data_IF_128406500419
#
_entry.id   IF_128406500419
#
_cell.length_a   1.000
_cell.length_b   1.000
_cell.length_c   1.000
_cell.angle_alpha   90.00
_cell.angle_beta   90.00
_cell.angle_gamma   90.00
#
_symmetry.space_group_name_H-M   'P 1'
#
loop_
_entity.id
_entity.type
_entity.pdbx_description
1 polymer ?
#
# COMPACT_ATOMS: atom_id res chain seq x y z
N UNK A 1 -71.63 -24.83 -27.80
CA UNK A 1 -70.48 -25.57 -27.67
C UNK A 1 -68.92 -25.07 -27.51
N UNK A 2 -68.70 -23.79 -26.36
CA UNK A 2 -67.46 -23.18 -27.12
C UNK A 2 -66.51 -23.70 -25.97
N UNK A 3 -65.52 -24.26 -26.49
CA UNK A 3 -64.17 -25.23 -25.55
C UNK A 3 -63.11 -24.01 -25.35
N UNK A 4 -62.72 -23.72 -24.18
CA UNK A 4 -61.90 -23.01 -23.10
C UNK A 4 -60.51 -23.67 -23.57
N UNK A 5 -59.53 -22.60 -24.01
CA UNK A 5 -58.23 -22.93 -24.05
C UNK A 5 -57.50 -22.44 -22.90
N UNK A 6 -56.71 -23.44 -21.99
CA UNK A 6 -56.02 -22.87 -20.85
C UNK A 6 -55.04 -22.27 -21.38
N UNK A 7 -54.39 -20.47 -21.22
CA UNK A 7 -53.11 -20.17 -20.95
C UNK A 7 -51.70 -20.72 -20.27
N UNK A 8 -51.21 -21.18 -21.03
CA UNK A 8 -49.82 -21.47 -20.14
C UNK A 8 -49.04 -20.21 -20.18
N UNK A 9 -49.21 -20.09 -18.80
CA UNK A 9 -47.75 -18.67 -18.76
C UNK A 9 -46.45 -19.34 -18.14
N UNK A 10 -45.64 -19.52 -19.12
CA UNK A 10 -44.41 -19.72 -18.73
C UNK A 10 -43.55 -18.30 -18.15
N UNK A 11 -43.11 -19.28 -16.72
CA UNK A 11 -42.59 -18.29 -15.90
C UNK A 11 -41.06 -18.88 -15.79
N UNK A 12 -40.41 -17.46 -17.20
CA UNK A 12 -39.39 -17.09 -17.83
C UNK A 12 -38.51 -16.91 -16.00
N UNK A 13 -38.20 -17.85 -15.43
CA UNK A 13 -36.97 -17.90 -13.89
C UNK A 13 -35.61 -16.79 -14.45
N UNK A 14 -36.11 -15.66 -14.68
CA UNK A 14 -34.49 -14.62 -14.66
C UNK A 14 -33.79 -15.56 -13.60
N UNK A 15 -32.41 -15.67 -13.97
CA UNK A 15 -31.78 -16.38 -13.19
C UNK A 15 -31.03 -14.96 -13.37
N UNK A 16 -31.26 -14.47 -12.39
CA UNK A 16 -30.37 -13.08 -11.65
C UNK A 16 -28.82 -14.14 -11.16
N UNK A 17 -28.11 -13.89 -12.05
CA UNK A 17 -26.36 -14.64 -11.72
C UNK A 17 -26.33 -13.16 -10.99
N UNK A 18 -26.09 -13.76 -10.18
CA UNK A 18 -25.21 -12.72 -9.16
C UNK A 18 -24.00 -12.79 -9.18
N UNK A 19 -23.61 -11.49 -10.28
CA UNK A 19 -22.33 -10.86 -10.51
C UNK A 19 -21.81 -10.80 -9.36
N UNK A 20 -20.67 -11.43 -8.83
CA UNK A 20 -19.67 -11.58 -7.88
C UNK A 20 -19.24 -10.08 -8.20
N UNK A 21 -18.87 -9.12 -7.35
CA UNK A 21 -18.09 -7.96 -7.68
C UNK A 21 -16.73 -8.08 -8.34
N UNK A 22 -16.91 -7.97 -9.25
CA UNK A 22 -15.85 -8.10 -10.30
C UNK A 22 -14.59 -7.87 -9.93
N UNK A 23 -13.65 -8.47 -9.08
CA UNK A 23 -12.21 -8.01 -8.32
C UNK A 23 -11.85 -7.77 -10.01
N UNK A 24 -11.05 -6.69 -9.80
CA UNK A 24 -10.53 -5.79 -10.96
C UNK A 24 -9.64 -6.71 -11.08
N UNK A 25 -9.18 -6.88 -12.75
CA UNK A 25 -8.02 -7.74 -13.25
C UNK A 25 -6.79 -7.48 -12.72
N UNK A 26 -5.52 -8.27 -12.72
CA UNK A 26 -4.25 -7.93 -12.31
C UNK A 26 -3.81 -6.89 -13.77
N UNK A 27 -3.04 -6.09 -13.29
CA UNK A 27 -2.19 -5.44 -14.25
C UNK A 27 -0.95 -5.77 -14.52
N UNK A 28 -0.15 -6.65 -15.39
CA UNK A 28 1.60 -6.43 -15.47
C UNK A 28 1.50 -7.58 -14.14
N UNK A 29 0.55 -8.42 -14.08
CA UNK A 29 0.52 -9.07 -12.57
C UNK A 29 0.64 -8.68 -11.17
N UNK A 30 0.28 -7.42 -10.95
CA UNK A 30 0.29 -6.86 -10.09
C UNK A 30 -1.56 -6.66 -9.38
N UNK A 31 -1.92 -6.16 -8.57
CA UNK A 31 -3.06 -5.64 -8.20
C UNK A 31 -3.65 -4.29 -8.38
N UNK A 32 -4.50 -4.28 -9.49
CA UNK A 32 -5.03 -3.18 -9.56
C UNK A 32 -6.44 -3.22 -8.32
N UNK A 33 -5.95 -2.29 -7.27
CA UNK A 33 -6.81 -1.68 -6.45
C UNK A 33 -8.22 -0.47 -6.56
N UNK A 34 -7.77 0.47 -7.52
CA UNK A 34 -8.60 1.30 -7.87
C UNK A 34 -9.64 1.19 -8.93
N UNK A 35 -9.26 0.15 -9.85
CA UNK A 35 -9.95 -0.15 -10.86
C UNK A 35 -10.00 0.72 -12.23
N UNK A 36 -8.65 1.10 -12.53
CA UNK A 36 -8.35 2.09 -13.50
C UNK A 36 -7.77 1.19 -14.64
N UNK A 37 -7.57 0.06 -14.22
CA UNK A 37 -6.68 -0.93 -15.48
C UNK A 37 -4.82 -0.47 -15.43
N UNK A 38 -4.41 0.17 -14.44
CA UNK A 38 -3.48 0.33 -14.20
C UNK A 38 -2.65 -0.44 -13.33
N UNK A 39 -1.77 -0.62 -13.00
CA UNK A 39 -0.82 -1.00 -11.49
C UNK A 39 0.25 0.26 -11.20
N UNK A 40 0.27 0.73 -10.19
CA UNK A 40 0.66 1.61 -9.86
C UNK A 40 0.94 1.72 -8.26
N UNK A 41 2.24 1.01 -7.92
CA UNK A 41 3.07 1.29 -7.37
C UNK A 41 3.91 2.58 -6.78
N UNK A 42 3.62 3.06 -5.91
CA UNK A 42 4.28 4.42 -5.04
C UNK A 42 5.12 4.13 -3.60
N UNK A 43 6.40 4.52 -4.05
CA UNK A 43 7.40 4.38 -2.90
C UNK A 43 8.09 5.65 -2.14
N UNK A 44 7.19 5.75 -0.95
CA UNK A 44 7.97 6.94 -0.18
C UNK A 44 8.94 6.03 0.25
N UNK A 45 10.43 6.88 0.58
CA UNK A 45 11.65 6.43 1.05
C UNK A 45 12.74 7.47 1.22
N UNK A 46 13.36 7.34 1.55
CA UNK A 46 14.79 8.09 2.07
C UNK A 46 15.88 7.58 0.29
N UNK A 47 17.20 7.75 0.85
CA UNK A 47 18.41 7.82 0.32
C UNK A 47 18.76 6.13 -0.29
N UNK A 48 18.10 5.22 0.53
CA UNK A 48 18.04 3.96 0.04
C UNK A 48 16.71 3.93 -1.22
N UNK A 49 15.45 4.51 -1.25
CA UNK A 49 15.14 4.07 -2.42
C UNK A 49 14.96 5.47 -3.51
N UNK A 50 15.80 5.77 -2.82
CA UNK A 50 16.24 6.71 -4.23
C UNK A 50 17.62 6.30 -4.72
N UNK A 51 18.51 5.30 -4.08
CA UNK A 51 19.58 4.39 -4.53
C UNK A 51 21.04 5.00 -4.62
N UNK A 52 21.01 5.64 -3.07
CA UNK A 52 22.59 5.87 -3.02
C UNK A 52 23.46 4.92 -2.33
N UNK A 53 24.20 4.58 -3.09
CA UNK A 53 25.62 3.17 -3.09
C UNK A 53 25.13 2.48 -4.01
N UNK A 54 24.01 2.81 -5.38
CA UNK A 54 24.19 2.03 -6.62
C UNK A 54 25.02 2.68 -7.65
N UNK A 55 26.07 2.30 -7.70
CA UNK A 55 26.80 2.46 -8.73
C UNK A 55 26.86 1.81 -10.06
N UNK A 56 26.11 1.01 -9.77
CA UNK A 56 25.92 0.16 -11.08
C UNK A 56 24.59 1.20 -11.83
N UNK A 57 24.03 2.24 -10.96
CA UNK A 57 22.71 2.90 -11.88
C UNK A 57 23.31 4.45 -11.35
N UNK A 58 24.57 4.77 -11.43
CA UNK A 58 24.91 5.93 -11.01
C UNK A 58 24.07 6.77 -9.81
N UNK A 59 23.54 5.76 -8.85
CA UNK A 59 23.19 6.23 -7.44
C UNK A 59 22.30 6.69 -7.37
N UNK A 60 21.12 6.37 -8.60
CA UNK A 60 20.20 6.67 -8.33
C UNK A 60 19.15 4.87 -9.19
N UNK A 61 17.97 5.27 -8.52
CA UNK A 61 16.38 3.95 -8.58
C UNK A 61 16.74 3.24 -7.81
N UNK A 62 18.35 2.65 -7.68
CA UNK A 62 18.31 1.20 -6.44
C UNK A 62 17.56 0.14 -6.85
N UNK A 63 17.40 -0.32 -5.36
CA UNK A 63 15.65 -1.79 -5.59
C UNK A 63 14.93 -1.46 -6.64
N UNK A 64 14.04 -0.06 -6.09
CA UNK A 64 12.87 -0.27 -7.33
C UNK A 64 13.47 -0.26 -8.85
N UNK A 65 14.02 0.47 -9.58
CA UNK A 65 14.68 0.59 -10.75
C UNK A 65 14.66 -1.04 -11.55
N UNK A 66 15.59 -1.53 -10.38
CA UNK A 66 15.69 -3.20 -10.77
C UNK A 66 14.63 -3.80 -10.70
N UNK A 67 13.74 -3.72 -9.57
CA UNK A 67 12.66 -4.79 -9.68
C UNK A 67 11.20 -4.03 -11.03
N UNK A 68 11.18 -2.44 -11.62
CA UNK A 68 10.11 -1.91 -12.04
C UNK A 68 10.27 -2.52 -13.54
N UNK A 69 11.62 -2.94 -13.80
CA UNK A 69 11.71 -3.62 -14.76
C UNK A 69 11.14 -5.27 -15.36
N UNK A 70 11.30 -5.68 -14.23
CA UNK A 70 10.31 -7.34 -13.81
C UNK A 70 8.71 -7.11 -14.66
N UNK A 71 8.54 -5.96 -14.22
CA UNK A 71 6.65 -5.51 -14.43
C UNK A 71 6.80 -4.64 -15.54
N UNK A 72 6.81 -4.69 -16.52
CA UNK A 72 6.75 -3.64 -17.54
C UNK A 72 5.43 -2.79 -18.34
N UNK A 73 4.83 -3.57 -17.48
CA UNK A 73 2.74 -3.06 -17.73
C UNK A 73 2.64 -2.69 -16.56
N UNK A 74 3.56 -2.19 -15.55
CA UNK A 74 3.58 -1.69 -14.28
C UNK A 74 3.86 -0.23 -14.05
N UNK A 75 3.54 0.97 -13.59
CA UNK A 75 4.30 2.32 -13.17
C UNK A 75 4.50 2.08 -11.61
N UNK A 76 6.39 2.05 -11.81
CA UNK A 76 6.58 2.68 -10.46
C UNK A 76 7.08 3.70 -10.14
N UNK A 77 6.47 4.55 -8.90
CA UNK A 77 6.94 5.84 -8.93
C UNK A 77 8.13 5.80 -7.64
N UNK A 78 8.97 6.58 -7.96
CA UNK A 78 10.16 6.52 -7.31
C UNK A 78 10.34 7.67 -6.12
N UNK A 79 9.60 8.21 -4.59
CA UNK A 79 9.58 9.45 -4.11
C UNK A 79 10.63 8.95 -2.90
N UNK A 80 11.99 8.36 -3.08
CA UNK A 80 13.23 8.64 -2.40
C UNK A 80 13.52 9.58 -2.24
N UNK A 81 13.89 10.14 -1.53
CA UNK A 81 14.69 11.54 -0.85
C UNK A 81 15.84 11.58 -0.03
N UNK A 82 17.46 11.65 -0.75
CA UNK A 82 18.19 11.44 0.74
C UNK A 82 18.35 12.22 1.67
N UNK A 83 18.22 11.60 2.72
CA UNK A 83 18.63 11.68 4.61
C UNK A 83 16.68 12.34 5.16
N UNK A 84 15.83 11.96 4.10
CA UNK A 84 14.26 11.99 4.53
C UNK A 84 14.16 11.60 5.78
N UNK A 85 13.31 11.92 6.61
CA UNK A 85 12.84 12.00 7.76
C UNK A 85 11.05 11.53 7.82
N UNK A 86 10.76 10.79 8.39
CA UNK A 86 9.31 11.13 8.59
C UNK A 86 8.79 12.09 9.53
N UNK A 87 8.98 12.48 10.64
CA UNK A 87 8.77 13.95 10.81
C UNK A 87 8.36 15.21 9.86
N UNK A 88 9.50 14.76 8.91
CA UNK A 88 9.16 15.98 8.03
C UNK A 88 7.96 15.76 6.59
N UNK A 89 8.10 14.10 6.31
CA UNK A 89 7.42 13.92 5.22
C UNK A 89 5.62 14.47 5.92
N UNK A 90 5.78 14.31 7.22
CA UNK A 90 4.24 14.74 7.67
C UNK A 90 3.69 16.17 7.04
N UNK A 91 4.44 17.10 7.15
CA UNK A 91 4.30 18.29 6.71
C UNK A 91 4.41 18.57 5.19
N UNK A 92 4.90 17.53 4.43
CA UNK A 92 5.38 17.70 2.81
C UNK A 92 3.86 17.07 2.24
N UNK A 93 3.23 16.17 2.99
CA UNK A 93 1.99 15.33 2.68
C UNK A 93 1.21 16.12 2.70
N UNK A 94 0.96 16.94 3.87
CA UNK A 94 0.27 17.60 4.21
C UNK A 94 -0.12 19.21 3.30
N UNK A 95 1.20 19.43 3.22
CA UNK A 95 1.38 20.81 2.00
C UNK A 95 0.83 20.20 0.48
N UNK A 96 1.26 18.73 0.36
CA UNK A 96 1.24 17.81 -1.00
C UNK A 96 -0.80 18.29 -1.26
N UNK A 97 -1.34 17.56 -0.21
CA UNK A 97 -3.02 17.66 -0.21
C UNK A 97 -3.71 19.06 0.19
N UNK A 98 -3.11 20.09 0.29
CA UNK A 98 -3.54 21.24 0.24
C UNK A 98 -3.29 22.28 -0.94
N UNK A 99 -2.47 21.40 -1.42
CA UNK A 99 -2.18 21.99 -3.05
C UNK A 99 -1.17 23.20 -2.63
N UNK A 100 -0.48 23.45 -1.47
CA UNK A 100 0.62 24.45 -1.15
C UNK A 100 2.07 23.60 -1.47
N UNK A 101 2.35 22.93 -1.85
CA UNK A 101 3.56 21.62 -2.10
C UNK A 101 3.54 21.08 -3.13
N UNK A 102 4.25 19.99 -3.08
CA UNK A 102 4.29 18.92 -4.16
C UNK A 102 3.03 17.91 -5.02
N UNK A 103 2.42 19.28 -5.55
CA UNK A 103 0.58 18.69 -6.27
C UNK A 103 0.90 17.35 -6.84
N UNK A 104 2.04 16.98 -7.59
CA UNK A 104 2.05 16.14 -8.23
C UNK A 104 2.37 14.77 -7.54
N UNK A 105 2.82 14.79 -6.17
CA UNK A 105 3.30 13.66 -5.31
C UNK A 105 1.67 13.28 -4.76
N UNK A 106 0.67 14.59 -4.43
CA UNK A 106 -0.74 14.07 -4.74
C UNK A 106 -1.65 13.47 -5.22
N UNK A 107 -1.37 14.19 -6.61
CA UNK A 107 -1.78 13.28 -7.91
C UNK A 107 -1.55 11.70 -7.98
N UNK A 108 0.13 10.97 -7.81
CA UNK A 108 0.61 9.89 -7.50
C UNK A 108 -0.05 9.09 -6.74
N UNK A 109 -0.07 10.19 -5.39
CA UNK A 109 -0.54 9.24 -4.45
C UNK A 109 -2.22 9.01 -4.57
N UNK A 110 -2.54 9.54 -5.33
CA UNK A 110 -4.84 9.41 -5.51
C UNK A 110 -4.81 8.35 -6.34
N UNK A 111 -3.86 8.23 -7.64
CA UNK A 111 -3.76 7.29 -8.56
C UNK A 111 -3.11 5.95 -8.00
N UNK A 112 -2.52 5.75 -7.12
CA UNK A 112 -1.91 4.87 -6.40
C UNK A 112 -2.36 3.54 -6.01
N UNK A 113 -2.33 2.70 -6.39
CA UNK A 113 -2.55 0.98 -5.70
C UNK A 113 -2.36 0.95 -4.21
N UNK A 114 -1.13 0.85 -4.75
CA UNK A 114 -0.32 0.10 -3.33
C UNK A 114 0.74 1.61 -3.18
N UNK A 115 0.94 2.02 -2.09
CA UNK A 115 1.63 2.80 -1.16
C UNK A 115 2.68 2.00 -0.32
N UNK A 116 4.36 1.88 -1.13
CA UNK A 116 5.25 1.38 -0.10
C UNK A 116 5.88 2.71 1.00
N UNK A 117 6.15 2.27 2.38
CA UNK A 117 7.13 3.30 3.05
C UNK A 117 8.80 2.16 3.57
N UNK A 118 9.74 3.12 2.70
CA UNK A 118 10.91 1.97 3.29
C UNK A 118 11.99 3.99 3.61
N UNK A 119 11.56 4.23 4.71
CA UNK A 119 12.27 5.40 5.52
C UNK A 119 11.80 5.46 6.81
N UNK A 120 12.55 5.98 7.54
CA UNK A 120 12.20 6.02 9.15
C UNK A 120 13.56 6.27 10.20
N UNK A 121 14.61 5.89 9.51
CA UNK A 121 16.20 5.11 9.40
C UNK A 121 16.84 6.22 10.03
N UNK A 122 16.67 7.80 9.58
CA UNK A 122 17.09 8.75 9.92
C UNK A 122 16.38 9.74 10.99
N UNK A 123 15.36 9.13 11.27
CA UNK A 123 14.57 9.96 12.69
C UNK A 123 15.14 9.18 14.01
N UNK A 124 16.49 8.65 13.53
CA UNK A 124 18.11 8.20 14.36
C UNK A 124 18.20 9.78 14.71
N UNK A 125 18.34 10.46 14.24
CA UNK A 125 18.95 11.45 14.65
C UNK A 125 18.26 12.82 15.05
N UNK A 126 17.31 12.52 15.35
CA UNK A 126 16.05 13.59 15.97
C UNK A 126 16.44 12.92 17.73
N UNK A 127 17.39 11.90 17.80
CA UNK A 127 17.50 11.47 19.14
C UNK A 127 16.09 10.75 19.71
N UNK A 128 15.21 10.13 19.25
CA UNK A 128 13.71 10.10 19.40
C UNK A 128 13.72 8.84 19.66
N UNK A 129 12.86 8.15 20.97
CA UNK A 129 12.57 6.21 20.54
C UNK A 129 12.06 6.11 19.47
N UNK A 130 12.46 5.03 18.81
CA UNK A 130 11.54 4.18 17.86
C UNK A 130 10.25 4.73 17.65
N UNK A 131 9.16 4.39 18.63
CA UNK A 131 8.26 4.39 19.14
C UNK A 131 7.37 5.96 18.44
N UNK A 132 8.21 7.00 18.64
CA UNK A 132 8.11 8.24 18.26
C UNK A 132 8.04 8.35 16.35
N UNK A 133 9.02 8.06 15.74
CA UNK A 133 9.15 7.42 14.53
C UNK A 133 7.96 6.26 13.82
N UNK A 134 7.60 5.63 14.44
CA UNK A 134 6.31 4.53 14.22
C UNK A 134 4.98 5.71 14.41
N UNK A 135 4.93 5.98 15.53
CA UNK A 135 3.56 6.94 15.47
C UNK A 135 3.62 8.25 13.76
N UNK A 136 4.79 8.60 14.10
CA UNK A 136 4.82 9.11 12.94
C UNK A 136 4.42 8.57 11.36
N UNK A 137 4.92 7.10 10.85
CA UNK A 137 4.99 6.54 9.84
C UNK A 137 2.88 6.38 9.60
N UNK A 138 2.22 5.43 10.87
CA UNK A 138 1.09 5.83 11.05
C UNK A 138 0.64 6.97 10.41
N UNK A 139 0.53 8.02 11.09
CA UNK A 139 0.29 9.35 10.83
C UNK A 139 0.26 10.09 9.28
N UNK A 140 1.83 9.25 8.51
CA UNK A 140 1.44 9.58 7.29
C UNK A 140 0.43 8.93 6.19
N UNK A 141 0.87 7.26 7.12
CA UNK A 141 -0.74 6.49 6.18
C UNK A 141 -1.77 6.73 6.76
N UNK A 142 -2.22 7.38 7.48
CA UNK A 142 -3.79 7.87 7.79
C UNK A 142 -3.80 9.49 7.07
N UNK A 143 -3.00 10.08 6.68
CA UNK A 143 -2.66 11.61 5.41
C UNK A 143 -3.75 10.60 4.68
N UNK A 144 -2.07 10.07 4.09
CA UNK A 144 -2.86 9.10 2.41
C UNK A 144 -3.60 9.58 2.34
N UNK A 145 -4.29 8.02 3.47
CA UNK A 145 -5.23 6.79 3.20
C UNK A 145 -6.47 8.04 3.55
N UNK A 146 -7.13 9.05 4.45
CA UNK A 146 -7.58 10.11 4.54
C UNK A 146 -8.25 10.76 3.31
N UNK A 147 -7.03 11.36 2.93
CA UNK A 147 -7.12 12.22 1.58
C UNK A 147 -7.13 11.86 0.54
N UNK A 148 -6.62 10.84 0.24
CA UNK A 148 -7.05 10.21 -1.18
C UNK A 148 -8.65 9.37 -1.40
N UNK A 149 -8.86 8.77 -0.18
CA UNK A 149 -10.09 8.34 -0.14
C UNK A 149 -11.41 9.46 0.01
N UNK A 150 -11.16 10.59 0.21
CA UNK A 150 -11.95 12.14 0.39
C UNK A 150 -12.24 12.81 -1.17
N UNK A 151 -10.99 12.21 -2.21
CA UNK A 151 -10.51 12.91 -2.71
C UNK A 151 -11.21 11.65 -4.50
N UNK A 152 -10.74 10.44 -3.96
CA UNK A 152 -10.95 9.54 -5.09
C UNK A 152 -12.37 8.21 -4.90
N UNK A 153 -12.56 8.25 -3.51
CA UNK A 153 -13.47 7.71 -3.20
C UNK A 153 -12.84 6.00 -2.81
N UNK A 154 -11.49 5.88 -3.16
CA UNK A 154 -11.00 4.64 -2.87
C UNK A 154 -9.64 5.10 -1.88
N UNK A 155 -9.03 4.13 -1.34
CA UNK A 155 -7.97 4.30 -0.27
C UNK A 155 -6.98 3.16 -0.28
N UNK A 156 -5.93 3.40 -0.99
CA UNK A 156 -4.29 2.79 -1.63
C UNK A 156 -4.13 2.33 0.03
N UNK A 157 -3.73 1.20 -0.57
CA UNK A 157 -2.96 -0.03 0.66
C UNK A 157 -1.38 0.77 0.59
N UNK A 158 -1.24 0.73 2.15
CA UNK A 158 -0.09 1.77 2.53
C UNK A 158 0.85 0.48 3.21
N UNK A 159 1.19 -0.32 2.92
CA UNK A 159 2.62 -0.91 3.42
C UNK A 159 3.92 -0.37 4.29
N UNK A 160 4.03 -0.74 5.09
CA UNK A 160 5.49 -0.25 5.57
C UNK A 160 6.70 -1.51 5.42
N UNK A 161 7.80 -0.69 5.01
CA UNK A 161 9.02 -2.13 5.27
C UNK A 161 9.59 -2.25 6.66
N UNK A 162 9.88 -3.16 6.83
CA UNK A 162 10.94 -3.25 7.98
C UNK A 162 12.56 -3.06 7.69
N UNK A 163 12.87 -2.00 7.75
CA UNK A 163 14.24 -1.28 7.26
C UNK A 163 15.34 -1.98 7.37
N UNK A 164 16.24 -2.13 6.41
CA UNK A 164 18.00 -2.54 6.37
C UNK A 164 18.26 -2.33 7.59
N UNK A 165 19.50 -3.21 7.96
CA UNK A 165 19.95 -2.87 8.99
C UNK A 165 20.99 -1.68 8.73
N UNK A 166 21.77 -0.81 9.91
CA UNK A 166 22.30 -0.45 9.86
C UNK A 166 24.37 -0.61 10.47
N UNK A 167 25.31 -0.45 10.40
CA UNK A 167 26.29 -0.33 10.86
C UNK A 167 26.74 0.73 11.80
N UNK A 168 25.97 1.85 11.80
CA UNK A 168 26.27 2.81 12.11
C UNK A 168 26.07 2.84 14.07
N UNK A 169 26.76 3.33 15.08
CA UNK A 169 27.54 2.82 16.36
C UNK A 169 25.75 3.36 16.53
N UNK A 170 24.80 3.07 17.62
CA UNK A 170 23.64 3.48 18.20
C UNK A 170 22.33 3.06 16.87
N UNK A 171 22.54 3.37 15.53
CA UNK A 171 21.60 3.54 14.53
C UNK A 171 20.85 2.35 14.15
N UNK A 172 22.23 1.44 14.45
CA UNK A 172 21.71 0.15 14.22
C UNK A 172 21.14 -0.50 15.25
N UNK A 173 20.98 -0.81 16.60
CA UNK A 173 20.26 -1.15 17.62
C UNK A 173 18.67 -0.33 17.36
N UNK A 174 19.33 0.57 17.30
CA UNK A 174 17.93 1.52 17.07
C UNK A 174 16.69 1.13 15.94
N UNK A 175 17.58 0.96 14.84
CA UNK A 175 16.65 0.32 13.26
C UNK A 175 16.29 -0.90 13.83
N UNK A 176 16.69 -1.73 14.96
CA UNK A 176 16.30 -2.99 15.26
C UNK A 176 15.03 -3.18 15.94
N UNK A 177 15.12 -2.41 16.97
CA UNK A 177 14.05 -2.10 18.15
C UNK A 177 12.56 -1.00 16.97
N UNK A 178 12.91 -0.22 15.96
CA UNK A 178 11.84 0.09 15.11
C UNK A 178 11.15 -1.23 14.69
N UNK A 179 11.93 -1.56 13.61
CA UNK A 179 11.79 -2.94 12.99
C UNK A 179 10.99 -3.94 13.91
N UNK A 180 11.57 -4.34 15.03
CA UNK A 180 10.73 -5.25 15.71
C UNK A 180 9.27 -4.46 16.06
N UNK A 181 8.74 -2.71 16.67
CA UNK A 181 7.72 -2.67 16.90
C UNK A 181 6.58 -2.50 15.70
N UNK A 182 8.01 -2.29 14.26
CA UNK A 182 7.07 -2.66 13.26
C UNK A 182 6.37 -4.05 13.04
N UNK A 183 7.28 -5.07 13.10
CA UNK A 183 6.45 -6.11 13.10
C UNK A 183 5.56 -6.58 14.14
N UNK A 184 5.32 -6.15 15.19
CA UNK A 184 4.92 -6.38 16.32
C UNK A 184 3.39 -5.70 15.71
N UNK A 185 3.02 -4.34 15.66
CA UNK A 185 2.02 -3.70 14.84
C UNK A 185 1.28 -3.80 13.95
N UNK A 186 1.85 -4.55 12.73
CA UNK A 186 1.87 -5.15 11.66
C UNK A 186 0.48 -5.74 11.44
N UNK A 187 -0.52 -5.52 10.76
CA UNK A 187 -2.09 -6.14 10.80
C UNK A 187 -2.34 -6.32 10.00
N UNK A 188 -3.54 -6.72 8.95
CA UNK A 188 -4.04 -7.42 7.86
C UNK A 188 -4.04 -5.71 6.89
N UNK A 189 -4.96 -4.71 7.69
CA UNK A 189 -5.45 -3.12 7.22
C UNK A 189 -3.62 -2.69 7.32
N UNK A 190 -2.93 -2.62 7.93
CA UNK A 190 -1.26 -2.10 8.01
C UNK A 190 -0.76 -3.02 8.15
N UNK A 191 0.00 -3.52 6.90
CA UNK A 191 1.17 -4.45 6.81
C UNK A 191 2.71 -3.91 6.80
N UNK A 192 3.22 -4.61 7.38
CA UNK A 192 4.88 -4.25 7.94
C UNK A 192 5.64 -5.52 8.08
N UNK A 193 5.55 -6.36 6.88
CA UNK A 193 5.83 -7.54 6.47
C UNK A 193 7.17 -7.79 5.37
N UNK A 194 7.11 -6.71 4.84
CA UNK A 194 8.58 -6.32 4.17
C UNK A 194 9.82 -6.43 4.49
N UNK A 195 10.42 -7.53 4.40
CA UNK A 195 11.44 -7.59 5.09
C UNK A 195 12.93 -7.58 4.70
N UNK A 196 13.19 -6.07 4.30
CA UNK A 196 14.65 -5.54 4.00
C UNK A 196 15.55 -5.41 4.83
N UNK A 197 15.20 -5.91 6.13
CA UNK A 197 16.12 -6.16 7.48
C UNK A 197 16.67 -7.91 7.20
N UNK A 198 16.34 -8.40 6.27
CA UNK A 198 16.95 -9.90 5.78
C UNK A 198 18.30 -9.50 5.00
N UNK A 199 18.37 -8.23 4.42
CA UNK A 199 19.84 -7.55 4.04
C UNK A 199 20.90 -8.28 4.94
N UNK A 200 22.32 -8.61 4.58
CA UNK A 200 23.02 -8.47 5.27
C UNK A 200 24.04 -7.42 5.38
N UNK A 201 24.44 -7.40 6.64
CA UNK A 201 25.30 -5.94 6.93
C UNK A 201 26.40 -5.81 5.96
N UNK A 202 27.37 -7.07 5.61
CA UNK A 202 28.23 -7.18 4.49
C UNK A 202 27.74 -6.75 3.36
N UNK A 203 26.87 -6.28 2.93
CA UNK A 203 26.25 -5.42 1.69
C UNK A 203 25.94 -4.34 1.79
N UNK A 204 26.58 -3.89 2.44
CA UNK A 204 26.49 -2.14 3.10
C UNK A 204 27.76 -1.53 2.39
N UNK A 205 28.04 -0.51 1.37
CA UNK A 205 29.15 0.05 1.20
C UNK A 205 29.60 1.25 1.83
N UNK A 206 28.86 1.64 2.83
CA UNK A 206 28.86 2.47 3.94
C UNK A 206 28.57 1.79 5.10
N UNK A 207 28.25 2.80 6.08
CA UNK A 207 27.38 2.18 7.36
C UNK A 207 26.31 2.19 7.26
N UNK A 208 25.65 2.23 5.78
CA UNK A 208 23.75 2.55 6.15
C UNK A 208 23.27 1.93 4.71
N UNK A 209 24.23 2.40 3.48
CA UNK A 209 23.77 2.26 2.05
C UNK A 209 24.19 0.65 1.59
N UNK A 210 23.41 0.54 0.92
CA UNK A 210 23.86 -0.89 0.29
C UNK A 210 24.58 -1.16 -0.95
N UNK A 211 25.78 -1.93 -1.64
CA UNK A 211 26.12 -2.14 -2.55
C UNK A 211 25.29 -1.90 -3.79
N UNK A 212 25.66 -2.32 -5.01
CA UNK A 212 24.94 -2.74 -6.13
C UNK A 212 24.67 -4.31 -5.53
N UNK A 213 25.11 -5.08 -5.16
CA UNK A 213 25.33 -6.72 -4.89
C UNK A 213 23.48 -6.53 -3.85
N UNK A 214 23.85 -5.32 -2.99
CA UNK A 214 22.52 -5.59 -1.99
C UNK A 214 21.51 -4.53 -2.34
N UNK A 215 21.73 -3.77 -3.48
CA UNK A 215 20.47 -3.25 -4.49
C UNK A 215 20.03 -4.73 -5.31
N UNK A 216 21.05 -5.73 -5.29
CA UNK A 216 20.37 -6.49 -6.28
C UNK A 216 19.40 -7.17 -5.53
N UNK A 217 19.71 -7.68 -4.22
CA UNK A 217 18.81 -9.08 -3.46
C UNK A 217 17.76 -7.74 -3.02
N UNK A 218 17.78 -6.64 -2.33
CA UNK A 218 16.47 -6.12 -2.30
C UNK A 218 15.31 -5.81 -2.97
N UNK A 219 16.16 -5.81 -4.55
CA UNK A 219 15.14 -5.86 -5.87
C UNK A 219 14.15 -7.35 -5.85
N UNK A 220 15.53 -8.37 -5.60
CA UNK A 220 14.66 -9.73 -5.20
C UNK A 220 13.48 -10.11 -4.14
N UNK A 221 13.84 -9.35 -3.23
CA UNK A 221 12.97 -9.27 -1.63
C UNK A 221 11.88 -8.55 -2.07
N UNK A 222 12.15 -7.59 -2.42
CA UNK A 222 10.58 -6.87 -3.47
C UNK A 222 10.03 -7.31 -4.03
N UNK A 223 10.26 -7.92 -5.29
CA UNK A 223 9.82 -8.60 -6.37
C UNK A 223 9.31 -9.99 -5.33
N UNK A 224 9.87 -10.53 -4.93
CA UNK A 224 9.49 -12.20 -4.35
C UNK A 224 7.99 -11.41 -3.08
N UNK A 225 8.12 -10.25 -2.63
CA UNK A 225 6.81 -9.64 -2.34
C UNK A 225 5.86 -9.15 -2.68
N UNK A 226 6.11 -8.61 -4.09
CA UNK A 226 5.01 -7.93 -4.57
C UNK A 226 4.61 -9.33 -5.60
N UNK A 227 4.89 -10.64 -6.08
CA UNK A 227 4.20 -11.98 -6.66
C UNK A 227 3.82 -12.66 -5.32
N UNK A 228 4.46 -12.85 -4.67
CA UNK A 228 3.87 -13.48 -3.24
C UNK A 228 3.03 -13.35 -2.05
N UNK A 229 3.43 -11.97 -1.77
CA UNK A 229 2.77 -11.71 -0.54
C UNK A 229 1.59 -10.60 -0.39
N UNK A 230 1.94 -9.55 -1.39
CA UNK A 230 0.81 -8.79 -1.83
C UNK A 230 -0.33 -8.90 -2.27
N UNK A 231 -0.74 -9.85 -3.14
CA UNK A 231 -2.06 -10.41 -3.61
C UNK A 231 -2.91 -11.14 -2.49
N UNK A 232 -2.02 -11.39 -1.05
CA UNK A 232 -2.63 -11.45 0.16
C UNK A 232 -3.26 -10.61 0.67
N UNK A 233 -2.94 -9.56 0.66
CA UNK A 233 -2.79 -8.37 1.55
C UNK A 233 -3.97 -7.74 0.51
N UNK A 234 -4.07 -7.37 -0.77
CA UNK A 234 -4.96 -6.86 -1.50
C UNK A 234 -6.37 -7.81 -1.38
N UNK A 235 -6.17 -9.41 -1.32
CA UNK A 235 -7.28 -9.99 -1.24
C UNK A 235 -8.06 -9.28 -0.33
N UNK A 236 -7.27 -9.48 1.13
CA UNK A 236 -7.89 -9.51 2.81
C UNK A 236 -8.05 -7.51 2.54
N UNK A 237 -7.49 -6.39 1.97
CA UNK A 237 -8.09 -4.86 1.64
C UNK A 237 -8.94 -5.30 1.02
N UNK A 238 -10.03 -6.03 0.36
CA UNK A 238 -10.42 -6.18 -0.17
C UNK A 238 -11.76 -7.07 -0.24
N UNK A 239 -11.74 -7.76 1.03
CA UNK A 239 -12.79 -8.10 1.62
C UNK A 239 -14.32 -7.55 1.88
N UNK A 240 -15.19 -8.18 0.73
CA UNK A 240 -16.40 -7.92 0.63
C UNK A 240 -17.64 -8.63 1.32
N UNK A 241 -17.51 -9.31 2.92
CA UNK A 241 -18.19 -10.66 3.46
C UNK A 241 -19.74 -10.93 3.20
N UNK A 242 -20.23 -9.67 3.19
CA UNK A 242 -21.68 -9.70 2.75
C UNK A 242 -22.42 -9.60 1.20
N UNK A 243 -21.40 -9.11 0.46
CA UNK A 243 -21.59 -9.03 -0.80
C UNK A 243 -22.43 -8.18 -0.93
N UNK A 244 -22.37 -6.44 -0.67
CA UNK A 244 -23.15 -5.51 -0.65
C UNK A 244 -22.46 -4.71 -1.71
N UNK A 245 -21.25 -4.39 -1.88
CA UNK A 245 -20.57 -3.67 -2.59
C UNK A 245 -19.92 -3.18 -2.17
N UNK A 246 -19.55 -3.13 -1.02
CA UNK A 246 -18.80 -2.08 -0.18
C UNK A 246 -17.78 -3.01 0.77
N UNK A 247 -16.17 -2.73 0.52
CA UNK A 247 -15.71 -3.29 1.56
C UNK A 247 -15.48 -3.22 3.04
N UNK A 248 -15.13 -4.33 3.72
CA UNK A 248 -15.50 -4.99 5.14
C UNK A 248 -14.66 -3.70 6.06
N UNK A 249 -13.70 -3.01 5.48
CA UNK A 249 -12.29 -2.29 6.23
C UNK A 249 -12.94 -1.06 5.79
N UNK A 250 -13.87 -0.84 4.95
CA UNK A 250 -14.98 0.37 4.49
C UNK A 250 -16.11 1.10 6.05
N UNK A 251 -16.36 -0.17 5.47
CA UNK A 251 -17.77 -0.24 6.34
C UNK A 251 -17.33 -0.34 8.24
N UNK A 252 -16.19 -0.45 8.63
CA UNK A 252 -15.84 -0.71 9.80
C UNK A 252 -14.61 0.73 10.22
N UNK A 253 -13.89 0.84 9.38
CA UNK A 253 -13.47 2.01 9.96
C UNK A 253 -13.90 3.57 9.36
N UNK A 254 -14.86 3.48 8.26
CA UNK A 254 -15.43 4.88 8.22
C UNK A 254 -16.71 4.66 8.49
N UNK A 255 -17.78 4.00 8.22
CA UNK A 255 -19.00 4.47 8.39
C UNK A 255 -19.24 3.36 9.94
N UNK A 256 -18.54 2.74 10.32
CA UNK A 256 -19.37 1.83 11.42
C UNK A 256 -20.31 1.15 11.17
N UNK A 257 -20.13 0.46 10.15
CA UNK A 257 -21.08 -0.53 9.48
C UNK A 257 -20.85 -1.61 10.37
N UNK A 258 -21.88 -2.78 9.99
CA UNK A 258 -21.34 -4.35 10.28
C UNK A 258 -20.87 -4.85 8.78
N UNK A 259 -19.30 -5.50 8.84
CA UNK A 259 -19.16 -5.68 7.25
C UNK A 259 -19.91 -7.33 7.16
N UNK A 260 -20.55 -7.93 8.38
CA UNK A 260 -21.39 -9.09 7.69
C UNK A 260 -22.86 -8.91 7.65
N UNK A 261 -23.42 -7.82 7.63
CA UNK A 261 -24.61 -7.40 7.18
C UNK A 261 -24.99 -6.31 5.92
N UNK A 262 -25.48 -6.62 4.76
CA UNK A 262 -25.77 -6.27 3.77
C UNK A 262 -26.05 -4.65 3.69
N UNK A 263 -26.92 -4.59 5.25
CA UNK A 263 -28.03 -3.39 5.30
C UNK A 263 -27.60 -3.35 6.73
N UNK A 264 -26.83 -2.66 7.43
CA UNK A 264 -26.12 -2.34 9.12
C UNK A 264 -27.37 -1.98 9.79
N UNK A 265 -28.23 -0.73 9.08
CA UNK A 265 -29.21 -0.12 10.26
C UNK A 265 -30.56 -0.67 9.84
N UNK A 266 -30.78 -1.34 8.58
CA UNK A 266 -31.89 -2.32 8.89
C UNK A 266 -32.94 -1.50 7.41
N UNK A 267 -32.78 -0.50 7.05
CA UNK A 267 -33.45 0.54 6.36
C UNK A 267 -34.27 0.22 5.24
N UNK A 268 -33.57 -0.80 4.37
CA UNK A 268 -34.02 -1.80 3.02
C UNK A 268 -32.92 -1.47 2.24
N UNK A 269 -32.35 -0.17 2.43
CA UNK A 269 -30.91 -0.31 1.49
C UNK A 269 -29.53 -0.71 1.82
N UNK A 270 -28.43 -1.14 0.72
CA UNK A 270 -28.11 -1.40 1.22
C UNK A 270 -26.72 -0.79 1.46
N UNK A 271 -25.35 -0.99 2.67
CA UNK A 271 -24.70 -0.39 2.85
C UNK A 271 -24.06 0.61 2.00
N UNK A 272 -23.31 -0.53 0.61
CA UNK A 272 -22.48 -0.49 -0.44
C UNK A 272 -23.66 0.85 -1.62
N UNK A 273 -24.78 0.45 -1.32
CA UNK A 273 -26.07 1.76 -2.17
C UNK A 273 -25.99 2.94 -1.02
N UNK A 274 -25.50 3.01 0.08
CA UNK A 274 -26.11 4.30 1.14
C UNK A 274 -24.60 5.51 0.81
N UNK A 275 -23.28 4.88 0.19
CA UNK A 275 -22.19 5.76 0.25
C UNK A 275 -21.54 5.85 -1.10
#
# INVERSE_FOLDING_TARGET
>A
MIRSLPLLISALALLCSSTSALACPKVGGLPDLNCDREAKVLVLGDSLVFGIGDTDNDNKGGYLLRTSLQFPNASFLNYGVGGRRVSRTIGDLEAAFLGTGDTQLANDLADADVVFFDFGRNDWWERKPPLATWRNLKRCRDIIQTNVQRITGHKPLVITAQMSLANRTGQGTWVVELNALLAQKSTSSTPADLRFNALSKKLLGDQVHPTPKGYQILAKIFTSYLTKVLPKHAAKFRKDEDADGLYDEYERERFGMDPTLQDTDGDGIKDGDEV
#
